data_IF_388639347702
#
_entry.id   IF_388639347702
#
_cell.length_a   1.000
_cell.length_b   1.000
_cell.length_c   1.000
_cell.angle_alpha   90.00
_cell.angle_beta   90.00
_cell.angle_gamma   90.00
#
_symmetry.space_group_name_H-M   'P 1'
#
loop_
_entity.id
_entity.type
_entity.pdbx_description
1 polymer ?
#
# COMPACT_ATOMS: atom_id res chain seq x y z
N UNK A 1 -23.84 -9.28 -20.73
CA UNK A 1 -23.12 -10.92 -19.71
C UNK A 1 -21.98 -10.54 -19.57
N UNK A 2 -21.54 -9.51 -18.65
CA UNK A 2 -20.26 -9.45 -17.91
C UNK A 2 -19.90 -10.36 -17.00
N UNK A 3 -18.84 -11.34 -17.76
CA UNK A 3 -17.83 -12.39 -16.84
C UNK A 3 -17.58 -12.15 -15.62
N UNK A 4 -17.99 -13.42 -14.35
CA UNK A 4 -17.39 -12.86 -13.49
C UNK A 4 -15.81 -13.03 -13.43
N UNK A 5 -15.00 -11.97 -14.45
CA UNK A 5 -13.70 -12.14 -14.01
C UNK A 5 -13.22 -11.48 -12.90
N UNK A 6 -12.97 -12.20 -11.60
CA UNK A 6 -12.85 -11.75 -10.11
C UNK A 6 -12.09 -10.33 -10.40
N UNK A 7 -12.42 -9.30 -9.95
CA UNK A 7 -10.95 -8.19 -10.20
C UNK A 7 -9.85 -8.24 -9.48
N UNK A 8 -9.31 -7.87 -10.72
CA UNK A 8 -7.86 -7.40 -10.18
C UNK A 8 -7.26 -6.15 -10.52
N UNK A 9 -6.85 -5.95 -10.06
CA UNK A 9 -6.07 -4.41 -9.81
C UNK A 9 -4.45 -4.63 -9.34
N UNK A 10 -3.55 -3.61 -9.59
CA UNK A 10 -2.39 -2.89 -9.22
C UNK A 10 -2.30 -1.60 -9.41
N UNK A 11 -1.27 -1.15 -8.53
CA UNK A 11 -0.82 0.33 -8.53
C UNK A 11 0.38 -0.12 -7.53
N UNK A 12 1.33 1.12 -8.37
CA UNK A 12 2.80 1.21 -7.47
C UNK A 12 2.84 2.96 -7.66
N UNK A 13 3.07 3.18 -6.14
CA UNK A 13 3.36 4.72 -6.27
C UNK A 13 4.51 4.65 -5.62
N UNK A 14 6.16 5.63 -5.92
CA UNK A 14 7.14 5.89 -5.43
C UNK A 14 7.27 6.91 -5.23
N UNK A 15 7.72 7.39 -3.90
CA UNK A 15 7.76 8.56 -3.75
C UNK A 15 9.50 8.73 -3.20
N UNK A 16 10.77 9.65 -4.11
CA UNK A 16 11.87 9.60 -3.55
C UNK A 16 12.20 11.10 -3.49
N UNK A 17 12.96 11.56 -2.21
CA UNK A 17 13.69 12.78 -1.83
C UNK A 17 15.25 12.41 -1.26
N UNK A 18 15.76 13.08 -1.67
CA UNK A 18 17.15 12.50 -1.49
C UNK A 18 17.86 10.77 -0.96
N UNK A 19 18.27 10.33 -0.11
CA UNK A 19 18.14 8.95 0.03
C UNK A 19 16.82 8.02 0.77
N UNK A 20 16.02 8.96 0.87
CA UNK A 20 15.01 8.52 1.26
C UNK A 20 13.85 7.98 0.45
N UNK A 21 13.51 6.91 0.26
CA UNK A 21 12.27 6.47 -0.85
C UNK A 21 11.27 5.67 -0.13
N UNK A 22 9.63 5.94 -0.34
CA UNK A 22 8.62 5.20 0.34
C UNK A 22 7.75 4.76 -1.34
N UNK A 23 7.76 3.48 -1.15
CA UNK A 23 6.69 2.94 -2.26
C UNK A 23 5.74 1.95 -1.55
N UNK A 24 4.35 2.92 -1.77
CA UNK A 24 3.16 2.67 -1.95
C UNK A 24 2.66 1.36 -2.95
N UNK A 25 2.06 0.66 -2.64
CA UNK A 25 1.27 -0.46 -3.25
C UNK A 25 -0.27 -0.98 -2.96
N UNK A 26 -0.57 -1.22 -4.11
CA UNK A 26 -2.31 -1.55 -4.03
C UNK A 26 -2.25 -2.92 -5.04
N UNK A 27 -2.62 -4.40 -4.64
CA UNK A 27 -2.66 -5.23 -5.11
C UNK A 27 -4.22 -6.19 -4.87
N UNK A 28 -4.97 -5.59 -5.54
CA UNK A 28 -5.83 -6.81 -5.65
C UNK A 28 -5.83 -7.49 -6.79
N UNK A 29 -6.31 -9.37 -6.08
CA UNK A 29 -6.10 -10.33 -7.53
C UNK A 29 -7.40 -11.32 -7.09
N UNK A 30 -7.96 -11.44 -8.03
CA UNK A 30 -9.44 -12.24 -7.86
C UNK A 30 -10.35 -11.63 -6.83
N UNK A 31 -10.68 -10.33 -6.90
CA UNK A 31 -11.39 -9.29 -5.28
C UNK A 31 -10.93 -9.69 -4.30
N UNK A 32 -9.67 -10.26 -3.99
CA UNK A 32 -8.86 -10.04 -2.73
C UNK A 32 -8.18 -9.24 -2.70
N UNK A 33 -7.55 -8.33 -1.96
CA UNK A 33 -6.37 -7.43 -2.15
C UNK A 33 -5.10 -6.99 -0.54
N UNK A 34 -4.02 -6.42 -0.90
CA UNK A 34 -3.48 -5.93 0.05
C UNK A 34 -2.92 -4.77 -0.53
N UNK A 35 -3.03 -3.24 0.69
CA UNK A 35 -1.84 -2.49 0.64
C UNK A 35 -0.52 -2.50 1.10
N UNK A 36 0.15 -2.04 1.16
CA UNK A 36 1.97 -2.06 1.35
C UNK A 36 2.60 -1.00 1.10
N UNK A 37 3.23 -0.22 2.07
CA UNK A 37 4.25 0.73 2.16
C UNK A 37 5.35 0.40 2.66
N UNK A 38 6.43 0.26 1.30
CA UNK A 38 8.08 0.48 1.71
C UNK A 38 8.71 1.40 1.87
N UNK A 39 9.79 1.47 2.73
CA UNK A 39 10.07 2.65 3.49
C UNK A 39 12.21 1.91 2.79
N UNK A 40 12.72 2.60 2.32
CA UNK A 40 14.24 2.49 1.69
C UNK A 40 14.89 4.06 2.81
N UNK A 41 16.38 3.48 2.78
CA UNK A 41 16.99 4.73 3.06
C UNK A 41 18.54 4.39 2.51
N UNK A 42 19.18 5.32 1.67
CA UNK A 42 19.95 4.95 0.71
C UNK A 42 20.02 4.01 -0.09
N UNK A 43 18.98 3.31 -0.70
CA UNK A 43 18.93 2.48 -1.61
C UNK A 43 18.46 1.08 -0.64
N UNK A 44 18.60 1.25 0.82
CA UNK A 44 18.24 -0.26 1.14
C UNK A 44 16.79 -0.02 1.69
N UNK A 45 16.11 -1.13 1.82
CA UNK A 45 15.11 -1.78 2.58
C UNK A 45 14.93 -1.55 3.45
N UNK A 46 14.51 -0.49 4.91
CA UNK A 46 14.46 -0.48 6.10
C UNK A 46 13.15 -1.24 6.60
N UNK A 47 11.61 -1.03 6.12
CA UNK A 47 10.73 -1.58 6.60
C UNK A 47 9.58 -1.67 5.25
N UNK A 48 8.80 -2.59 5.66
CA UNK A 48 7.54 -3.47 4.77
C UNK A 48 6.12 -3.50 5.66
N UNK A 49 5.13 -2.21 5.50
CA UNK A 49 4.31 -2.64 6.43
C UNK A 49 3.23 -2.97 5.19
N UNK A 50 2.50 -4.11 5.86
CA UNK A 50 1.37 -4.71 4.26
C UNK A 50 0.21 -4.97 5.08
N UNK A 51 -0.76 -4.28 4.87
CA UNK A 51 -2.39 -4.50 5.56
C UNK A 51 -3.37 -4.96 4.13
N UNK A 52 -4.68 -6.05 4.51
CA UNK A 52 -5.55 -6.47 4.12
C UNK A 52 -5.86 -4.88 3.49
N UNK A 53 -6.23 -4.81 1.87
CA UNK A 53 -7.85 -4.11 1.77
C UNK A 53 -9.31 -5.23 2.37
N UNK A 54 -9.99 -4.16 2.90
CA UNK A 54 -11.12 -4.35 3.78
C UNK A 54 -12.19 -4.62 2.13
N UNK A 55 -13.33 -5.13 2.39
CA UNK A 55 -14.19 -5.30 1.14
C UNK A 55 -14.37 -3.68 0.58
N UNK A 56 -14.98 -2.97 1.61
CA UNK A 56 -15.30 -1.84 0.79
C UNK A 56 -14.26 -1.02 0.43
N UNK A 57 -13.03 -0.70 0.76
CA UNK A 57 -11.35 -0.49 -0.15
C UNK A 57 -11.56 -0.80 -1.20
N UNK A 58 -11.66 -2.17 -1.42
CA UNK A 58 -11.62 -2.92 -2.99
C UNK A 58 -12.80 -2.61 -3.46
N UNK A 59 -14.11 -2.03 -3.07
CA UNK A 59 -15.12 -1.47 -3.99
C UNK A 59 -14.82 -0.92 -4.75
N UNK A 60 -14.38 0.59 -3.34
CA UNK A 60 -13.92 1.92 -4.35
C UNK A 60 -12.48 2.06 -4.78
N UNK A 61 -11.71 0.86 -4.74
CA UNK A 61 -11.02 0.87 -5.85
C UNK A 61 -11.05 0.56 -7.46
N UNK A 62 -12.32 -0.72 -7.29
CA UNK A 62 -13.14 -0.74 -8.76
C UNK A 62 -13.96 0.15 -9.43
N UNK A 63 -14.28 1.04 -8.58
CA UNK A 63 -14.93 2.16 -9.18
C UNK A 63 -14.23 3.39 -9.63
N UNK A 64 -13.13 3.61 -9.23
CA UNK A 64 -12.29 4.78 -9.16
C UNK A 64 -12.25 5.59 -8.43
N UNK A 65 -12.84 5.31 -7.31
CA UNK A 65 -13.25 6.47 -6.15
C UNK A 65 -11.71 6.51 -5.40
N UNK A 66 -11.65 7.97 -5.06
CA UNK A 66 -10.76 8.33 -3.73
C UNK A 66 -10.67 7.44 -2.80
N UNK A 67 -9.82 7.02 -1.81
CA UNK A 67 -9.39 6.82 -0.78
C UNK A 67 -8.86 7.30 0.03
N UNK A 68 -9.50 8.23 0.80
CA UNK A 68 -8.73 8.49 1.83
C UNK A 68 -7.84 7.94 3.05
N UNK A 69 -6.44 8.56 3.14
CA UNK A 69 -6.16 7.87 4.39
C UNK A 69 -5.96 6.39 4.12
N UNK A 70 -6.17 5.93 3.00
CA UNK A 70 -5.95 4.17 2.01
C UNK A 70 -4.81 3.66 3.31
N UNK A 71 -3.70 4.61 3.12
CA UNK A 71 -2.41 3.87 3.70
C UNK A 71 -2.36 4.42 5.68
N UNK A 72 -3.13 4.94 5.97
CA UNK A 72 -3.29 5.50 7.78
C UNK A 72 -2.66 4.78 8.91
N UNK A 73 -3.27 3.49 8.57
CA UNK A 73 -3.13 1.96 9.01
C UNK A 73 -1.72 1.21 8.75
N UNK A 74 -0.59 1.68 7.52
CA UNK A 74 0.65 1.43 7.61
C UNK A 74 1.66 2.18 8.11
N UNK A 75 2.05 2.34 9.73
CA UNK A 75 2.97 3.17 10.08
C UNK A 75 4.73 2.98 9.29
N UNK A 76 5.02 3.76 9.13
CA UNK A 76 6.38 3.95 9.48
C UNK A 76 7.08 3.80 10.69
N UNK A 77 7.57 2.74 10.99
CA UNK A 77 8.50 2.50 12.31
C UNK A 77 9.48 3.87 12.21
N UNK A 78 9.10 4.74 12.41
CA UNK A 78 10.49 5.60 13.07
C UNK A 78 10.64 5.50 14.17
N UNK A 79 12.26 4.91 14.16
CA UNK A 79 13.21 4.06 15.04
C UNK A 79 12.57 3.97 16.68
N UNK A 80 12.48 2.70 17.17
CA UNK A 80 12.26 2.11 18.72
C UNK A 80 13.47 3.39 19.25
N UNK A 81 12.80 4.29 19.73
CA UNK A 81 13.76 5.14 20.55
C UNK A 81 14.53 4.26 21.62
N UNK A 82 15.54 4.35 21.56
CA UNK A 82 16.92 3.65 22.60
C UNK A 82 16.25 4.56 23.42
N UNK A 83 15.56 3.31 25.12
CA UNK A 83 15.68 4.44 26.23
C UNK A 83 17.04 4.19 26.57
N UNK A 84 17.61 5.64 26.66
CA UNK A 84 18.70 5.30 27.43
C UNK A 84 18.60 5.52 29.49
#
# INVERSE_FOLDING_TARGET
MYTNSAFNYSNTQAHQTGGKKTVRKVLIKKGKGHKSVKYYKNGKLVSTVKRGLKPVEVAFIKIGKFIPGLFKDCPCNKTRKHRH
#
